data_IF_364941401000
#
_entry.id   IF_364941401000
#
_cell.length_a   1.000
_cell.length_b   1.000
_cell.length_c   1.000
_cell.angle_alpha   90.00
_cell.angle_beta   90.00
_cell.angle_gamma   90.00
#
_symmetry.space_group_name_H-M   'P 1'
#
loop_
_entity.id
_entity.type
_entity.pdbx_description
1 polymer ?
#
# COMPACT_ATOMS: atom_id res chain seq x y z
N UNK A 1 -19.39 -12.49 -3.42
CA UNK A 1 -18.09 -11.45 -3.12
C UNK A 1 -18.89 -10.73 -2.29
N UNK A 2 -18.29 -10.29 -0.90
CA UNK A 2 -18.86 -8.88 0.27
C UNK A 2 -17.71 -8.47 0.49
N UNK A 3 -17.72 -7.09 1.42
CA UNK A 3 -16.60 -6.56 1.46
C UNK A 3 -17.09 -6.14 3.23
N UNK A 4 -16.24 -6.85 3.94
CA UNK A 4 -16.11 -5.81 5.21
C UNK A 4 -15.08 -5.33 6.32
N UNK A 5 -15.39 -4.90 6.80
CA UNK A 5 -14.34 -4.11 8.03
C UNK A 5 -13.77 -5.37 9.00
N UNK A 6 -12.51 -5.12 9.12
CA UNK A 6 -12.05 -6.42 10.36
C UNK A 6 -12.87 -6.17 11.68
N UNK A 7 -13.31 -7.41 12.00
CA UNK A 7 -14.40 -7.59 12.99
C UNK A 7 -15.34 -7.41 12.50
N UNK A 8 -15.89 -7.36 11.49
CA UNK A 8 -17.33 -7.18 11.28
C UNK A 8 -17.79 -8.50 10.99
N UNK A 9 -19.12 -8.26 10.85
CA UNK A 9 -19.51 -10.09 10.22
C UNK A 9 -20.37 -9.14 8.90
N UNK A 10 -20.16 -10.49 7.73
CA UNK A 10 -21.26 -9.65 6.85
C UNK A 10 -22.52 -9.65 6.89
N UNK A 11 -23.35 -9.84 5.88
CA UNK A 11 -24.53 -9.51 5.77
C UNK A 11 -24.95 -11.03 5.95
N UNK A 12 -26.40 -11.68 5.85
CA UNK A 12 -26.59 -13.25 5.77
C UNK A 12 -26.42 -13.59 4.08
N UNK A 13 -25.89 -14.97 4.28
CA UNK A 13 -26.01 -15.16 3.00
C UNK A 13 -26.52 -16.79 2.45
N UNK A 14 -27.61 -16.60 1.82
CA UNK A 14 -28.75 -18.04 1.72
C UNK A 14 -27.98 -18.32 0.38
N UNK A 15 -29.06 -19.56 0.19
CA UNK A 15 -28.55 -21.12 -0.99
C UNK A 15 -30.10 -20.17 -1.81
N UNK A 16 -29.62 -19.83 -3.30
CA UNK A 16 -30.94 -19.61 -4.04
C UNK A 16 -31.62 -20.58 -5.01
N UNK A 17 -30.62 -21.35 -4.74
CA UNK A 17 -31.46 -22.46 -5.63
C UNK A 17 -30.38 -24.12 -5.47
N UNK A 18 -31.22 -25.18 -5.84
CA UNK A 18 -30.61 -26.54 -5.03
C UNK A 18 -30.29 -26.90 -4.00
N UNK A 19 -30.90 -26.45 -2.82
CA UNK A 19 -30.91 -26.38 -1.67
C UNK A 19 -31.44 -27.89 -1.00
N UNK A 20 -32.57 -28.37 -2.01
CA UNK A 20 -33.30 -28.88 -2.08
C UNK A 20 -32.79 -30.68 -2.38
N UNK A 21 -32.02 -30.32 -3.48
CA UNK A 21 -31.09 -31.16 -3.82
C UNK A 21 -29.84 -32.19 -3.08
N UNK A 22 -29.79 -31.81 -1.75
CA UNK A 22 -28.72 -31.93 -0.66
C UNK A 22 -28.84 -32.14 0.69
N UNK A 23 -28.20 -32.46 1.50
CA UNK A 23 -28.27 -32.97 2.79
C UNK A 23 -27.81 -32.26 3.39
N UNK A 24 -26.56 -32.41 2.87
CA UNK A 24 -25.86 -31.38 4.08
C UNK A 24 -24.47 -30.04 3.31
N UNK A 25 -24.60 -29.80 4.05
CA UNK A 25 -23.63 -28.31 3.41
C UNK A 25 -22.59 -27.66 4.53
N UNK A 26 -21.18 -27.55 3.88
CA UNK A 26 -20.27 -27.42 4.84
C UNK A 26 -19.39 -26.34 4.37
N UNK A 27 -19.03 -25.61 4.89
CA UNK A 27 -18.11 -24.85 4.70
C UNK A 27 -16.44 -24.71 5.07
N UNK A 28 -15.94 -24.60 4.25
CA UNK A 28 -14.26 -24.61 4.27
C UNK A 28 -13.45 -23.47 4.15
N UNK A 29 -12.70 -22.78 4.89
CA UNK A 29 -12.47 -23.47 6.05
C UNK A 29 -13.61 -22.60 6.47
N UNK A 30 -13.78 -23.72 7.96
CA UNK A 30 -15.23 -23.25 9.06
C UNK A 30 -14.95 -21.70 9.93
N UNK A 31 -13.63 -21.50 10.44
CA UNK A 31 -13.30 -20.40 10.91
C UNK A 31 -13.88 -19.03 10.61
N UNK A 32 -15.05 -18.55 11.12
CA UNK A 32 -15.39 -17.17 10.75
C UNK A 32 -16.65 -17.46 10.52
N UNK A 33 -17.42 -18.43 10.26
CA UNK A 33 -18.16 -19.12 9.90
C UNK A 33 -19.46 -19.39 10.83
N UNK A 34 -20.92 -18.81 10.67
CA UNK A 34 -21.78 -19.12 11.35
C UNK A 34 -23.52 -19.41 11.00
N UNK A 35 -23.85 -20.27 11.55
CA UNK A 35 -25.43 -19.60 10.67
C UNK A 35 -26.02 -21.55 10.22
N UNK A 36 -26.33 -21.42 9.36
CA UNK A 36 -27.16 -23.06 9.02
C UNK A 36 -27.46 -22.44 7.43
N UNK A 37 -28.31 -23.95 6.98
CA UNK A 37 -28.97 -23.37 5.75
C UNK A 37 -30.15 -23.14 5.69
N UNK A 38 -30.85 -23.00 6.76
CA UNK A 38 -32.30 -22.51 6.74
C UNK A 38 -32.46 -21.16 7.23
N UNK A 39 -31.53 -20.96 8.42
CA UNK A 39 -31.28 -19.26 8.34
C UNK A 39 -30.50 -18.73 7.46
N UNK A 40 -29.40 -19.29 6.80
CA UNK A 40 -28.35 -18.75 6.09
C UNK A 40 -27.21 -18.79 7.02
N UNK A 41 -26.20 -18.15 6.43
CA UNK A 41 -24.65 -17.83 6.89
C UNK A 41 -24.16 -16.65 7.04
N UNK A 42 -23.44 -16.21 8.35
CA UNK A 42 -23.09 -15.05 8.20
C UNK A 42 -21.15 -14.98 8.20
N UNK A 43 -20.00 -14.60 8.04
CA UNK A 43 -18.85 -14.76 8.21
C UNK A 43 -18.46 -13.82 8.66
N UNK A 44 -17.30 -13.94 9.60
CA UNK A 44 -16.56 -12.96 10.75
C UNK A 44 -14.99 -12.92 10.38
N UNK A 45 -14.20 -13.63 8.82
CA UNK A 45 -12.75 -13.42 8.50
C UNK A 45 -12.35 -12.17 9.41
N UNK A 46 -11.01 -12.67 9.88
CA UNK A 46 -10.02 -11.41 10.21
C UNK A 46 -9.11 -10.70 8.90
N UNK A 47 -8.99 -11.26 7.89
CA UNK A 47 -8.25 -11.44 7.03
C UNK A 47 -9.23 -12.02 5.94
N UNK A 48 -9.02 -11.32 4.22
CA UNK A 48 -9.68 -11.55 3.16
C UNK A 48 -9.50 -13.71 3.16
N UNK A 49 -10.48 -14.00 2.94
CA UNK A 49 -10.86 -15.35 2.76
C UNK A 49 -12.00 -16.06 1.91
N UNK A 50 -11.07 -16.55 1.08
CA UNK A 50 -12.32 -17.29 -0.07
C UNK A 50 -12.95 -18.41 0.73
N UNK A 51 -13.71 -18.57 0.84
CA UNK A 51 -14.82 -19.95 1.59
C UNK A 51 -15.23 -20.83 0.31
N UNK A 52 -15.23 -22.35 0.52
CA UNK A 52 -15.09 -23.11 -0.13
C UNK A 52 -17.11 -23.78 0.35
N UNK A 53 -18.35 -23.68 -0.24
CA UNK A 53 -19.43 -24.62 0.48
C UNK A 53 -19.05 -25.71 -0.35
N UNK A 54 -19.24 -27.09 0.48
CA UNK A 54 -19.33 -28.49 -0.33
C UNK A 54 -21.09 -28.78 0.27
N UNK A 55 -21.85 -28.99 -0.59
CA UNK A 55 -23.22 -30.01 -0.55
C UNK A 55 -23.12 -31.13 -1.46
N UNK A 56 -23.52 -32.11 -0.09
CA UNK A 56 -23.31 -33.25 -0.62
C UNK A 56 -25.04 -34.03 -0.36
N UNK A 57 -25.32 -35.17 -1.32
CA UNK A 57 -26.14 -35.96 -0.93
C UNK A 57 -26.12 -36.79 -0.25
N UNK A 58 -26.47 -37.49 1.21
CA UNK A 58 -26.39 -38.42 1.77
C UNK A 58 -26.89 -39.45 1.55
N UNK A 59 -28.10 -39.77 -0.02
CA UNK A 59 -28.69 -40.65 -0.46
C UNK A 59 -28.79 -40.64 -1.31
N UNK A 60 -29.26 -41.39 -1.95
CA UNK A 60 -29.25 -41.90 -3.59
C UNK A 60 -28.04 -41.79 -4.28
N UNK A 61 -27.83 -41.08 -5.54
CA UNK A 61 -26.29 -41.03 -6.32
C UNK A 61 -24.68 -40.59 -5.39
N UNK A 62 -25.33 -40.18 -4.13
CA UNK A 62 -23.66 -39.44 -3.25
C UNK A 62 -23.32 -38.16 -4.13
N UNK A 63 -24.28 -37.94 -5.02
CA UNK A 63 -23.11 -36.40 -5.70
C UNK A 63 -23.10 -34.83 -4.37
N UNK A 64 -22.02 -34.85 -5.09
CA UNK A 64 -21.36 -33.46 -4.44
C UNK A 64 -21.40 -32.06 -5.23
N UNK A 65 -21.33 -31.08 -4.73
CA UNK A 65 -21.03 -29.68 -5.41
C UNK A 65 -20.49 -28.72 -4.46
N UNK A 66 -19.78 -27.82 -5.29
CA UNK A 66 -18.80 -27.03 -4.32
C UNK A 66 -19.19 -25.17 -5.00
N UNK A 67 -19.58 -24.42 -4.00
CA UNK A 67 -19.41 -22.99 -4.38
C UNK A 67 -18.38 -21.85 -3.92
N UNK A 68 -17.85 -21.32 -4.03
CA UNK A 68 -17.05 -20.11 -3.73
C UNK A 68 -17.53 -18.76 -3.31
N UNK A 69 -17.31 -18.67 -2.08
CA UNK A 69 -17.36 -17.08 -1.73
C UNK A 69 -16.87 -16.47 -0.87
N UNK A 70 -16.38 -15.12 -1.57
CA UNK A 70 -14.60 -14.07 -1.02
C UNK A 70 -15.49 -13.49 -0.21
N UNK A 71 -14.62 -13.29 1.31
CA UNK A 71 -15.26 -12.51 2.25
C UNK A 71 -14.02 -11.37 1.92
N UNK A 72 -13.79 -10.55 1.12
CA UNK A 72 -12.72 -9.30 1.57
C UNK A 72 -12.94 -8.59 2.87
N UNK A 73 -11.72 -8.50 3.29
CA UNK A 73 -11.58 -7.47 4.60
C UNK A 73 -10.97 -6.38 4.76
N UNK A 74 -11.33 -5.13 4.83
CA UNK A 74 -10.68 -3.54 4.86
C UNK A 74 -10.33 -3.79 6.66
N UNK A 75 -8.73 -3.88 6.41
CA UNK A 75 -8.50 -3.44 8.01
C UNK A 75 -8.93 -1.92 8.56
N UNK A 76 -8.91 -2.04 10.04
CA UNK A 76 -9.17 -0.64 10.83
C UNK A 76 -7.74 0.34 10.79
N UNK A 77 -7.85 1.60 10.99
CA UNK A 77 -7.14 2.20 11.42
C UNK A 77 -6.35 1.70 13.08
N UNK A 78 -5.53 1.99 13.12
CA UNK A 78 -4.58 1.38 14.99
C UNK A 78 -4.16 2.79 15.54
N UNK A 79 -3.82 2.63 16.55
CA UNK A 79 -2.78 3.43 17.32
C UNK A 79 -3.80 4.58 17.82
N UNK A 80 -4.89 4.62 17.94
CA UNK A 80 -5.38 5.49 18.01
C UNK A 80 -4.51 6.33 19.83
N UNK A 81 -4.40 7.66 20.20
CA UNK A 81 -4.24 8.23 21.53
C UNK A 81 -4.63 9.73 21.30
N UNK A 82 -5.01 9.89 22.68
CA UNK A 82 -5.85 11.39 22.46
C UNK A 82 -4.89 11.85 23.84
N UNK A 83 -4.11 12.63 23.54
CA UNK A 83 -3.53 13.57 24.62
C UNK A 83 -4.41 15.03 24.98
N UNK A 84 -4.18 15.51 25.45
CA UNK A 84 -3.83 14.94 27.76
C UNK A 84 -5.21 13.57 27.38
N UNK A 85 -5.19 12.41 28.34
CA UNK A 85 -6.54 11.71 28.23
C UNK A 85 -7.64 11.99 29.10
N UNK A 86 -6.93 12.59 30.10
CA UNK A 86 -8.17 12.54 30.81
C UNK A 86 -7.84 14.68 31.19
N UNK A 87 -7.80 15.31 30.96
CA UNK A 87 -7.37 17.10 31.47
C UNK A 87 -8.54 17.59 32.63
N UNK A 88 -8.30 18.00 33.56
CA UNK A 88 -8.52 18.50 34.61
C UNK A 88 -8.69 20.05 34.35
N UNK A 89 -9.63 20.59 33.87
CA UNK A 89 -9.51 22.47 33.39
C UNK A 89 -10.66 23.05 34.48
N UNK A 90 -10.47 24.04 34.86
CA UNK A 90 -10.98 25.16 35.50
C UNK A 90 -11.89 25.84 34.50
N UNK A 91 -13.50 26.09 34.95
CA UNK A 91 -14.16 26.79 34.33
C UNK A 91 -13.94 27.96 33.22
N UNK A 92 -14.05 28.19 32.11
CA UNK A 92 -13.93 29.26 31.43
C UNK A 92 -12.66 29.09 30.80
N UNK A 93 -11.72 28.02 31.35
CA UNK A 93 -10.27 27.89 30.73
C UNK A 93 -10.29 26.77 29.23
N UNK A 94 -9.49 26.86 28.48
CA UNK A 94 -9.32 26.33 27.08
C UNK A 94 -7.84 25.16 26.90
N UNK A 95 -8.74 23.80 26.98
CA UNK A 95 -7.67 23.23 26.77
C UNK A 95 -7.51 21.97 25.12
N UNK A 96 -6.16 22.44 24.64
CA UNK A 96 -6.34 21.23 23.79
C UNK A 96 -6.57 19.67 23.91
N UNK A 97 -7.36 19.49 22.71
CA UNK A 97 -7.38 17.80 22.72
C UNK A 97 -6.48 17.19 21.45
N UNK A 98 -5.45 16.68 21.35
CA UNK A 98 -4.71 16.01 20.02
C UNK A 98 -5.19 14.59 19.84
N UNK A 99 -5.57 13.93 18.55
CA UNK A 99 -5.28 12.62 18.64
C UNK A 99 -4.06 12.87 17.62
N UNK A 100 -2.78 11.89 18.06
CA UNK A 100 -1.93 10.74 17.27
C UNK A 100 -2.65 9.18 16.89
N UNK A 101 -1.79 8.66 15.78
CA UNK A 101 -2.09 7.44 14.97
C UNK A 101 -3.60 7.91 14.41
N UNK A 102 -4.35 6.49 14.06
CA UNK A 102 -5.67 6.72 13.02
C UNK A 102 -4.59 6.18 11.68
N UNK A 103 -3.60 5.80 11.85
CA UNK A 103 -3.27 5.46 9.97
C UNK A 103 -3.28 3.54 10.07
N UNK A 104 -3.05 3.63 8.68
CA UNK A 104 -3.47 2.11 8.28
C UNK A 104 -2.82 2.32 7.22
N UNK A 105 -1.90 1.25 6.97
CA UNK A 105 -1.09 0.55 5.99
C UNK A 105 0.05 0.09 6.55
N UNK A 106 0.95 -0.43 5.42
CA UNK A 106 1.98 -0.36 5.85
C UNK A 106 3.57 -0.04 5.30
N UNK A 107 4.15 0.45 6.04
CA UNK A 107 5.74 0.86 5.52
C UNK A 107 6.74 0.03 5.67
N UNK A 108 7.31 -0.11 4.73
CA UNK A 108 8.32 -1.67 4.54
C UNK A 108 9.05 -1.31 3.21
N UNK A 109 9.74 -2.40 3.59
CA UNK A 109 10.82 -2.83 2.34
C UNK A 109 10.54 -4.38 1.33
N UNK A 110 10.63 -4.05 -0.15
CA UNK A 110 10.27 -5.86 -0.48
C UNK A 110 11.44 -6.13 -0.62
N UNK A 111 12.18 -6.90 -0.08
CA UNK A 111 13.72 -7.25 -0.30
C UNK A 111 14.48 -7.07 0.76
N UNK A 112 15.40 -8.66 1.17
CA UNK A 112 15.83 -8.61 2.63
C UNK A 112 17.34 -8.46 2.12
N UNK A 113 17.79 -8.22 0.78
CA UNK A 113 19.38 -8.10 0.68
C UNK A 113 20.00 -7.03 1.29
N UNK A 114 21.13 -7.15 1.16
CA UNK A 114 22.37 -5.87 1.46
C UNK A 114 23.15 -5.14 1.12
N UNK A 115 22.93 -6.42 -0.40
CA UNK A 115 23.97 -6.70 -1.43
C UNK A 115 24.06 -5.05 -1.76
N UNK A 116 25.16 -4.45 -2.20
CA UNK A 116 25.30 -3.13 -3.55
C UNK A 116 25.31 -3.36 -4.63
N UNK A 117 24.20 -2.77 -5.30
CA UNK A 117 24.14 -2.58 -6.55
C UNK A 117 24.25 -1.45 -7.25
N UNK A 118 25.30 -1.53 -8.08
CA UNK A 118 24.96 -0.41 -9.21
C UNK A 118 25.20 -0.29 -10.29
N UNK A 119 25.07 -1.45 -10.76
CA UNK A 119 25.04 -1.56 -11.93
C UNK A 119 23.54 -2.04 -12.89
N UNK A 120 22.21 -1.94 -11.71
CA UNK A 120 20.85 -1.84 -12.10
C UNK A 120 20.15 -1.25 -11.30
N UNK A 121 21.22 0.24 -10.66
CA UNK A 121 20.46 1.01 -9.57
C UNK A 121 19.60 1.55 -10.41
N UNK A 122 18.53 2.41 -9.91
CA UNK A 122 17.74 3.49 -10.57
C UNK A 122 18.97 4.83 -10.85
N UNK A 123 19.79 5.06 -10.05
CA UNK A 123 21.11 6.09 -10.10
C UNK A 123 22.26 5.88 -10.58
N UNK A 124 21.91 5.13 -11.98
CA UNK A 124 23.46 4.77 -12.74
C UNK A 124 24.15 6.45 -13.44
N UNK A 125 24.68 6.76 -12.81
CA UNK A 125 25.53 7.72 -13.58
C UNK A 125 26.96 7.54 -14.19
N UNK A 126 27.15 6.23 -14.73
CA UNK A 126 28.08 5.90 -14.81
C UNK A 126 28.48 6.30 -16.63
N UNK A 127 27.10 5.55 -17.40
CA UNK A 127 26.70 5.59 -18.59
C UNK A 127 25.85 6.93 -18.91
N UNK A 128 26.17 8.17 -20.05
CA UNK A 128 25.25 8.81 -20.66
C UNK A 128 23.44 9.00 -20.36
N UNK A 129 23.11 7.71 -20.28
CA UNK A 129 21.94 7.61 -20.02
C UNK A 129 21.50 5.94 -19.34
N UNK A 130 20.47 5.58 -18.81
CA UNK A 130 20.51 4.48 -18.36
C UNK A 130 18.37 4.54 -18.15
N UNK A 131 18.01 2.81 -18.38
CA UNK A 131 16.78 3.03 -18.18
C UNK A 131 16.17 1.63 -17.73
N UNK A 132 16.04 1.40 -16.57
CA UNK A 132 15.20 0.12 -16.00
C UNK A 132 14.38 -0.22 -15.49
N UNK A 133 14.22 -1.54 -15.50
CA UNK A 133 12.55 -2.08 -15.04
C UNK A 133 12.91 -3.34 -14.23
N UNK A 134 12.05 -2.67 -13.04
CA UNK A 134 12.38 -3.83 -11.87
C UNK A 134 10.57 -4.60 -11.48
N UNK A 135 10.74 -5.66 -11.26
CA UNK A 135 9.39 -6.02 -11.96
C UNK A 135 9.19 -7.23 -9.69
N UNK A 136 8.55 -6.05 -8.97
CA UNK A 136 8.03 -6.84 -7.48
C UNK A 136 6.94 -7.64 -7.62
N UNK A 137 6.57 -9.04 -7.34
CA UNK A 137 5.63 -9.98 -7.71
C UNK A 137 4.61 -9.75 -5.75
N UNK A 138 3.22 -10.61 -6.68
CA UNK A 138 2.36 -10.38 -5.72
C UNK A 138 2.00 -10.92 -4.43
N UNK A 139 3.45 -12.27 -4.09
CA UNK A 139 3.96 -12.64 -3.31
C UNK A 139 4.57 -12.25 -2.30
N UNK A 140 5.52 -11.46 -2.95
CA UNK A 140 6.72 -10.35 -2.18
C UNK A 140 5.63 -8.81 -1.52
N UNK A 141 4.68 -8.90 -2.48
CA UNK A 141 3.84 -7.50 -1.99
C UNK A 141 3.00 -8.24 -0.57
N UNK A 142 2.13 -9.35 -0.45
CA UNK A 142 1.72 -10.15 0.51
C UNK A 142 2.60 -9.93 1.76
N UNK A 143 3.48 -10.73 1.40
CA UNK A 143 4.94 -10.95 2.60
C UNK A 143 5.16 -9.34 2.97
N UNK A 144 5.34 -8.69 2.44
CA UNK A 144 5.42 -6.96 3.01
C UNK A 144 4.10 -6.35 3.66
N UNK A 145 3.12 -7.13 3.58
CA UNK A 145 1.86 -7.38 4.90
C UNK A 145 0.65 -6.02 3.44
N UNK A 146 1.20 -6.28 2.40
CA UNK A 146 -0.36 -5.34 1.91
C UNK A 146 -1.27 -6.09 1.27
N UNK A 147 -2.84 -6.22 1.47
CA UNK A 147 -3.64 -6.25 0.95
C UNK A 147 -4.37 -5.74 -0.47
N UNK A 148 -5.26 -6.51 -0.80
CA UNK A 148 -6.12 -6.06 -1.79
C UNK A 148 -6.63 -5.12 -1.84
N UNK A 149 -6.63 -3.99 -2.32
CA UNK A 149 -7.61 -2.63 -2.07
C UNK A 149 -6.42 -1.86 -1.14
N UNK A 150 -5.45 -1.88 -1.22
CA UNK A 150 -4.11 -0.97 -0.41
C UNK A 150 -4.16 -0.33 -1.24
N UNK A 151 -3.69 1.21 -1.63
CA UNK A 151 -3.05 2.00 -2.33
C UNK A 151 -1.46 2.73 -1.36
N UNK A 152 -0.43 2.27 -2.83
CA UNK A 152 0.59 2.86 -2.54
C UNK A 152 1.16 3.94 -3.14
N UNK A 153 1.20 4.94 -1.58
CA UNK A 153 1.28 6.33 -1.30
C UNK A 153 3.18 6.88 -1.77
N UNK A 154 3.92 6.00 -1.69
CA UNK A 154 5.04 6.97 -1.63
C UNK A 154 6.12 5.19 -2.16
N UNK A 155 7.18 5.27 -2.94
CA UNK A 155 7.42 4.49 -3.35
C UNK A 155 9.66 4.72 -3.15
N UNK A 156 10.70 3.92 -2.81
CA UNK A 156 11.84 4.79 -2.73
C UNK A 156 12.48 3.47 -2.72
N UNK A 157 14.05 4.09 -2.25
CA UNK A 157 14.99 3.02 -2.29
C UNK A 157 15.76 3.74 -1.08
N UNK A 158 16.97 2.28 -0.34
CA UNK A 158 17.64 3.08 0.62
C UNK A 158 19.14 2.97 -0.27
N UNK A 159 19.62 4.75 -0.34
CA UNK A 159 20.93 4.65 -0.81
C UNK A 159 22.19 3.96 -0.02
N UNK A 160 23.31 3.95 -0.25
CA UNK A 160 23.95 3.28 0.42
C UNK A 160 25.66 3.90 0.17
N UNK A 161 25.87 3.83 -1.26
CA UNK A 161 27.05 5.06 -1.14
C UNK A 161 27.05 5.33 -2.69
N UNK A 162 28.16 6.16 -2.93
CA UNK A 162 28.31 6.74 -4.51
C UNK A 162 28.58 8.51 -4.56
N UNK A 163 28.81 8.96 -5.51
CA UNK A 163 29.43 10.06 -6.03
C UNK A 163 28.12 10.67 -6.70
N UNK A 164 27.64 11.89 -6.24
CA UNK A 164 26.29 12.11 -6.83
C UNK A 164 27.01 12.77 -8.38
N UNK A 165 25.62 12.36 -9.06
CA UNK A 165 25.94 13.05 -10.79
C UNK A 165 24.34 13.49 -11.14
N UNK A 166 24.38 14.43 -11.74
CA UNK A 166 22.64 15.20 -11.92
C UNK A 166 22.45 14.29 -13.11
N UNK A 167 20.39 13.48 -12.68
CA UNK A 167 20.65 13.15 -13.80
C UNK A 167 19.95 13.52 -14.66
N UNK A 168 19.83 14.39 -15.72
CA UNK A 168 18.73 14.95 -16.52
C UNK A 168 17.85 14.07 -17.28
N UNK A 169 16.64 14.61 -16.72
CA UNK A 169 14.99 14.20 -17.17
C UNK A 169 14.95 12.95 -16.41
N UNK A 170 15.86 12.91 -15.16
CA UNK A 170 15.49 11.35 -14.39
C UNK A 170 14.05 11.28 -14.13
N UNK A 171 13.50 10.08 -14.60
CA UNK A 171 11.47 9.58 -14.32
C UNK A 171 11.74 8.36 -13.66
N UNK A 172 10.57 8.40 -12.90
CA UNK A 172 10.37 7.26 -12.67
C UNK A 172 8.47 6.88 -12.54
N UNK A 173 8.06 6.04 -13.31
CA UNK A 173 6.90 5.31 -13.58
C UNK A 173 6.42 4.15 -12.94
N UNK A 174 5.14 3.78 -12.56
CA UNK A 174 5.10 2.66 -11.82
C UNK A 174 3.64 1.93 -12.44
N UNK A 175 3.75 0.64 -11.97
CA UNK A 175 2.06 0.57 -12.77
C UNK A 175 2.11 -1.33 -12.60
N UNK A 176 0.89 -1.82 -12.55
CA UNK A 176 0.57 -3.36 -12.05
C UNK A 176 0.27 -4.01 -13.18
N UNK A 177 0.81 -5.13 -13.55
CA UNK A 177 0.94 -5.94 -14.48
C UNK A 177 0.74 -7.16 -14.15
N UNK A 178 0.04 -8.35 -15.07
CA UNK A 178 0.08 -8.99 -14.87
C UNK A 178 1.24 -10.01 -15.40
N UNK A 179 2.02 -9.26 -16.09
CA UNK A 179 3.83 -10.50 -15.70
C UNK A 179 4.04 -10.99 -14.62
N UNK A 180 4.57 -12.23 -14.54
CA UNK A 180 5.60 -12.73 -13.44
C UNK A 180 7.00 -12.78 -13.62
N UNK A 181 7.41 -11.77 -14.89
CA UNK A 181 8.62 -11.59 -15.59
C UNK A 181 8.77 -11.09 -16.34
N UNK A 182 10.38 -9.96 -16.30
CA UNK A 182 10.10 -9.33 -17.26
C UNK A 182 10.62 -10.25 -19.12
N UNK A 183 11.74 -10.54 -19.00
CA UNK A 183 12.10 -11.78 -19.75
C UNK A 183 13.48 -10.77 -20.22
N UNK A 184 13.73 -10.73 -21.47
CA UNK A 184 14.76 -10.58 -22.55
C UNK A 184 13.98 -9.05 -22.71
N UNK A 185 12.85 -8.09 -22.44
CA UNK A 185 12.52 -6.57 -23.27
C UNK A 185 11.67 -5.76 -22.26
N UNK A 186 11.81 -5.01 -22.40
CA UNK A 186 10.53 -4.11 -21.63
C UNK A 186 9.60 -4.11 -22.07
N UNK A 187 8.74 -3.97 -21.17
CA UNK A 187 6.88 -4.50 -21.11
C UNK A 187 6.44 -3.28 -20.98
N UNK A 188 5.34 -2.76 -21.68
CA UNK A 188 4.67 -1.63 -21.21
C UNK A 188 3.75 -1.79 -19.91
N UNK A 189 3.29 -1.13 -18.86
CA UNK A 189 2.33 -0.94 -17.79
C UNK A 189 3.07 -0.19 -17.19
N UNK A 190 4.12 0.45 -16.68
CA UNK A 190 5.04 1.18 -15.80
C UNK A 190 4.15 2.55 -16.47
N UNK A 191 2.32 3.29 -16.27
CA UNK A 191 2.06 4.63 -16.36
C UNK A 191 1.73 5.22 -15.75
N UNK A 192 1.60 5.08 -14.77
CA UNK A 192 1.89 6.26 -13.45
C UNK A 192 2.82 6.90 -13.36
N UNK A 193 3.04 8.08 -13.53
CA UNK A 193 4.26 8.62 -12.99
C UNK A 193 4.49 9.08 -12.10
N UNK A 194 5.32 8.83 -11.12
CA UNK A 194 5.87 9.06 -9.74
C UNK A 194 6.57 10.26 -9.61
N UNK A 195 7.21 10.45 -10.43
CA UNK A 195 8.34 11.45 -10.59
C UNK A 195 8.29 11.96 -11.63
N UNK A 196 8.25 13.41 -12.40
CA UNK A 196 7.91 13.43 -13.89
C UNK A 196 9.21 14.13 -15.06
N UNK A 197 9.59 14.02 -15.35
CA UNK A 197 10.83 14.36 -16.05
C UNK A 197 11.67 15.83 -15.45
N UNK A 198 12.99 15.41 -14.53
CA UNK A 198 13.08 16.77 -13.83
C UNK A 198 14.55 16.35 -13.71
N UNK A 199 15.73 17.14 -13.54
CA UNK A 199 16.96 17.34 -12.90
C UNK A 199 16.99 16.76 -11.67
N UNK A 200 17.24 15.67 -11.74
CA UNK A 200 17.31 14.90 -10.06
C UNK A 200 19.14 14.58 -9.38
N UNK A 201 19.16 15.15 -8.43
CA UNK A 201 20.93 14.52 -7.54
C UNK A 201 20.28 14.19 -6.49
N UNK A 202 20.70 12.85 -6.71
CA UNK A 202 20.39 11.80 -5.72
C UNK A 202 21.20 12.10 -4.46
N UNK A 203 20.66 11.96 -2.88
CA UNK A 203 21.46 12.28 -2.00
C UNK A 203 22.97 11.39 -2.29
N UNK A 204 24.04 11.93 -0.82
CA UNK A 204 25.28 10.71 -1.37
C UNK A 204 25.77 10.37 -0.42
N UNK A 205 24.75 10.23 1.07
CA UNK A 205 24.83 9.84 2.59
C UNK A 205 24.20 8.03 2.50
N UNK A 206 23.86 6.74 3.07
CA UNK A 206 23.56 6.38 3.32
C UNK A 206 22.41 6.81 3.56
N UNK A 207 20.57 6.29 3.23
CA UNK A 207 19.97 6.51 4.06
C UNK A 207 18.30 6.17 3.04
N UNK A 208 17.21 6.68 3.27
CA UNK A 208 15.93 6.80 2.44
C UNK A 208 16.23 7.81 1.12
N UNK A 209 15.83 7.14 0.27
CA UNK A 209 15.29 8.18 -0.90
C UNK A 209 13.72 7.90 -1.51
N UNK A 210 13.19 8.28 -0.66
CA UNK A 210 11.14 8.37 -0.94
C UNK A 210 10.98 9.37 -1.82
N UNK A 211 9.81 8.98 -2.79
CA UNK A 211 9.20 9.62 -4.02
C UNK A 211 7.69 9.42 -3.79
N UNK A 212 6.92 10.84 -3.16
CA UNK A 212 5.84 10.49 -3.06
C UNK A 212 4.69 10.31 -4.74
N UNK A 213 3.61 9.68 -4.62
CA UNK A 213 2.98 9.23 -5.63
C UNK A 213 1.93 10.41 -5.98
N UNK A 214 1.81 11.19 -6.61
CA UNK A 214 0.70 12.18 -6.85
C UNK A 214 -0.45 11.67 -7.21
N UNK A 215 -0.58 9.94 -7.72
CA UNK A 215 -1.81 9.73 -8.00
C UNK A 215 -1.56 8.37 -7.22
N UNK A 216 -1.92 7.52 -6.09
CA UNK A 216 -1.87 6.60 -5.44
C UNK A 216 -2.02 5.50 -6.72
N UNK A 217 -1.38 4.31 -6.06
CA UNK A 217 -1.56 3.29 -7.16
C UNK A 217 -2.31 2.30 -6.26
N UNK A 218 -3.31 2.11 -6.70
CA UNK A 218 -4.50 0.69 -5.58
C UNK A 218 -4.43 -0.96 -6.24
N UNK A 219 -3.90 -1.55 -5.52
CA UNK A 219 -3.27 -3.10 -5.42
C UNK A 219 -4.55 -3.74 -6.07
N UNK A 220 -4.90 -4.84 -6.50
CA UNK A 220 -5.97 -5.44 -7.08
C UNK A 220 -5.83 -6.66 -5.96
N UNK A 221 -4.41 -7.40 -5.41
CA UNK A 221 -4.38 -8.25 -4.85
C UNK A 221 -3.38 -9.28 -5.54
N UNK A 222 -3.40 -9.31 -6.75
CA UNK A 222 -2.90 -10.61 -7.76
C UNK A 222 -1.72 -10.13 -9.32
N UNK A 223 -1.94 -9.12 -9.41
CA UNK A 223 -0.60 -7.75 -10.38
C UNK A 223 0.38 -8.24 -9.41
N UNK A 224 1.58 -7.85 -10.43
CA UNK A 224 2.67 -7.76 -9.96
C UNK A 224 3.11 -6.28 -10.34
N UNK A 225 3.95 -5.81 -9.42
CA UNK A 225 4.17 -4.04 -9.25
C UNK A 225 5.26 -4.14 -10.41
N UNK A 226 5.32 -3.04 -11.42
CA UNK A 226 6.61 -2.79 -12.14
C UNK A 226 6.95 -1.42 -11.88
N UNK A 227 7.94 -1.04 -11.63
CA UNK A 227 8.67 0.20 -11.59
C UNK A 227 9.74 0.17 -12.85
N UNK A 228 9.61 1.49 -13.50
CA UNK A 228 10.39 1.90 -14.65
C UNK A 228 10.73 3.36 -14.25
N UNK A 229 12.42 3.26 -14.75
CA UNK A 229 13.23 4.64 -14.12
C UNK A 229 13.67 4.14 -15.25
N UNK A 230 13.97 5.72 -15.60
CA UNK A 230 15.04 6.15 -16.87
C UNK A 230 15.89 7.63 -16.86
N UNK A 231 17.07 8.19 -16.90
CA UNK A 231 17.58 9.54 -17.14
C UNK A 231 18.43 9.10 -18.45
N UNK A 232 18.66 10.74 -18.87
CA UNK A 232 19.36 10.83 -19.96
C UNK A 232 20.06 11.91 -19.67
N UNK A 233 21.29 11.93 -19.87
CA UNK A 233 22.38 12.93 -20.02
C UNK A 233 22.97 13.37 -20.95
N UNK A 234 23.06 12.12 -22.55
CA UNK A 234 23.29 12.34 -23.49
C UNK A 234 25.04 12.53 -23.95
N UNK A 235 25.72 12.01 -22.92
CA UNK A 235 26.75 12.27 -23.14
C UNK A 235 27.63 11.08 -22.54
N UNK A 236 29.53 11.25 -23.20
CA UNK A 236 30.10 9.84 -23.19
C UNK A 236 30.16 9.43 -21.57
N UNK A 237 29.33 9.58 -20.95
CA UNK A 237 29.11 8.65 -19.31
C UNK A 237 30.65 9.76 -18.42
N UNK A 238 30.87 8.77 -17.50
CA UNK A 238 31.45 9.44 -16.58
C UNK A 238 32.47 8.05 -15.79
N UNK A 239 32.75 8.52 -14.28
CA UNK A 239 33.26 7.55 -13.57
C UNK A 239 32.51 6.43 -13.31
N UNK A 240 32.83 5.25 -12.92
CA UNK A 240 32.14 4.21 -12.11
C UNK A 240 31.51 4.79 -10.66
N UNK A 241 32.48 5.94 -10.44
CA UNK A 241 31.61 6.34 -8.67
C UNK A 241 30.72 7.41 -9.25
N UNK A 242 30.14 7.91 -9.81
CA UNK A 242 29.11 8.29 -10.24
C UNK A 242 27.62 7.74 -10.12
N UNK A 243 27.60 6.55 -9.89
CA UNK A 243 26.27 6.01 -9.43
C UNK A 243 26.48 5.97 -7.76
N UNK A 244 25.14 6.15 -7.45
CA UNK A 244 24.49 5.54 -6.56
C UNK A 244 24.38 4.32 -6.22
N UNK A 245 25.07 3.60 -5.42
CA UNK A 245 24.69 2.39 -4.74
C UNK A 245 23.47 1.96 -4.42
N UNK A 246 22.81 1.25 -4.23
CA UNK A 246 20.98 0.81 -3.72
C UNK A 246 21.14 -0.30 -2.78
N UNK A 247 20.80 -0.82 -1.80
CA UNK A 247 19.83 -1.70 -1.08
C UNK A 247 19.28 -2.71 -1.93
N UNK A 248 19.96 -4.07 -2.26
CA UNK A 248 19.44 -4.79 -3.77
C UNK A 248 19.61 -6.53 -2.63
N UNK A 249 18.67 -7.21 -3.64
CA UNK A 249 18.56 -8.72 -3.24
C UNK A 249 18.78 -9.14 -4.23
N UNK A 250 19.25 -10.66 -4.40
CA UNK A 250 19.70 -11.43 -5.16
C UNK A 250 18.09 -12.20 -5.86
N UNK A 251 17.88 -12.11 -6.68
CA UNK A 251 16.48 -12.36 -7.16
C UNK A 251 16.70 -13.59 -8.56
N UNK A 252 16.09 -14.00 -8.95
CA UNK A 252 15.33 -14.75 -10.32
C UNK A 252 16.00 -13.75 -11.64
N UNK A 253 16.89 -14.78 -12.23
CA UNK A 253 16.50 -13.53 -13.88
C UNK A 253 15.67 -13.12 -14.54
N UNK A 254 15.66 -11.87 -14.96
CA UNK A 254 14.27 -11.48 -15.24
C UNK A 254 13.42 -10.98 -14.67
N UNK A 255 13.65 -10.57 -13.37
CA UNK A 255 12.74 -9.61 -12.77
C UNK A 255 13.45 -8.40 -12.19
N UNK A 256 14.62 -7.93 -13.11
CA UNK A 256 15.21 -6.89 -13.26
C UNK A 256 16.19 -6.98 -14.74
N UNK A 257 15.76 -5.47 -15.42
CA UNK A 257 16.67 -5.50 -16.91
C UNK A 257 17.13 -4.10 -16.38
N UNK A 258 17.85 -4.12 -17.73
CA UNK A 258 18.41 -2.57 -17.57
C UNK A 258 19.07 -2.00 -19.43
N UNK A 259 19.11 -1.53 -19.27
CA UNK A 259 19.47 -0.57 -20.71
C UNK A 259 20.51 0.77 -20.57
N UNK A 260 21.73 0.41 -20.84
CA UNK A 260 23.32 1.85 -20.24
C UNK A 260 23.37 2.12 -21.31
N UNK A 261 23.44 3.39 -21.98
CA UNK A 261 24.16 3.81 -23.40
C UNK A 261 24.82 5.15 -23.26
N UNK A 262 26.32 5.81 -24.00
CA UNK A 262 26.55 6.90 -23.99
C UNK A 262 25.99 7.10 -25.23
N UNK A 263 26.44 8.53 -25.34
CA UNK A 263 25.70 9.61 -26.36
C UNK A 263 24.29 9.16 -27.35
N UNK A 264 23.78 8.48 -26.20
CA UNK A 264 22.49 8.62 -26.96
C UNK A 264 20.81 9.12 -26.20
N UNK A 265 20.41 10.03 -27.41
CA UNK A 265 19.54 11.19 -26.69
C UNK A 265 18.32 10.43 -26.41
N UNK A 266 18.04 8.55 -27.11
CA UNK A 266 17.20 8.45 -27.26
C UNK A 266 16.69 6.94 -26.11
N UNK A 267 17.84 7.15 -25.41
CA UNK A 267 17.84 5.63 -24.47
C UNK A 267 16.71 5.35 -23.82
N UNK A 268 15.48 6.33 -23.39
CA UNK A 268 14.67 6.15 -22.52
C UNK A 268 13.32 5.70 -23.16
N UNK A 269 12.88 5.98 -24.60
CA UNK A 269 12.67 5.75 -25.57
C UNK A 269 13.06 4.33 -26.35
N UNK A 270 14.02 3.95 -26.28
CA UNK A 270 14.95 2.98 -27.48
C UNK A 270 14.60 1.50 -26.42
N UNK A 271 13.99 0.73 -27.51
CA UNK A 271 13.84 -0.61 -27.61
C UNK A 271 14.01 -1.94 -27.53
N UNK A 272 15.94 -1.29 -27.68
CA UNK A 272 17.00 -2.55 -28.06
C UNK A 272 16.66 -3.28 -27.06
N UNK A 273 17.53 -4.64 -26.91
CA UNK A 273 17.67 -5.57 -26.06
C UNK A 273 17.80 -5.42 -24.51
N UNK A 274 17.12 -5.35 -23.62
CA UNK A 274 18.12 -4.71 -22.07
C UNK A 274 18.86 -6.15 -21.58
N UNK A 275 19.67 -5.36 -20.77
CA UNK A 275 20.72 -6.73 -20.33
C UNK A 275 20.05 -7.13 -19.08
N UNK A 276 19.77 -8.61 -18.64
CA UNK A 276 19.50 -9.00 -17.71
C UNK A 276 20.15 -9.14 -16.25
N UNK A 277 19.93 -9.11 -14.81
CA UNK A 277 20.81 -9.17 -14.06
C UNK A 277 19.57 -10.35 -12.79
N UNK A 278 20.66 -10.91 -12.14
CA UNK A 278 20.36 -11.54 -10.94
C UNK A 278 20.24 -10.73 -9.58
N UNK A 279 20.42 -9.23 -9.64
CA UNK A 279 20.32 -8.43 -8.65
C UNK A 279 18.82 -7.37 -8.83
N UNK A 280 18.02 -7.13 -7.85
CA UNK A 280 17.40 -5.88 -7.91
C UNK A 280 17.30 -5.35 -6.70
N UNK A 281 16.90 -4.00 -6.93
CA UNK A 281 16.72 -2.82 -5.85
C UNK A 281 15.82 -3.44 -5.02
N UNK A 282 15.91 -3.02 -3.61
CA UNK A 282 15.16 -3.06 -2.92
C UNK A 282 14.29 -2.07 -2.66
N UNK A 283 12.90 -2.35 -2.82
CA UNK A 283 11.49 -1.26 -2.98
C UNK A 283 11.21 -1.24 -1.85
N UNK A 284 11.38 0.52 -1.16
CA UNK A 284 10.77 0.89 0.12
C UNK A 284 9.25 1.14 -0.08
N UNK A 285 8.35 0.86 0.09
CA UNK A 285 6.80 1.06 0.34
C UNK A 285 5.77 1.58 0.94
N UNK A 286 5.46 2.63 1.07
CA UNK A 286 4.67 3.39 1.98
C UNK A 286 2.93 2.85 1.50
N UNK A 287 2.13 2.25 2.28
CA UNK A 287 0.65 2.43 2.04
C UNK A 287 -0.27 3.18 2.96
N UNK A 288 0.53 3.94 3.36
CA UNK A 288 0.07 4.92 5.02
C UNK A 288 -1.12 5.64 4.74
N UNK A 289 -2.48 5.33 4.89
CA UNK A 289 -3.28 6.46 4.82
C UNK A 289 -3.35 6.89 5.80
N UNK A 290 -4.03 8.44 6.09
CA UNK A 290 -4.78 8.76 7.46
C UNK A 290 -6.04 8.62 7.59
N UNK A 291 -6.54 8.41 8.46
CA UNK A 291 -7.94 8.60 8.55
C UNK A 291 -8.59 10.00 8.52
N UNK A 292 -9.65 10.19 8.82
CA UNK A 292 -10.60 11.48 8.85
C UNK A 292 -10.82 11.40 10.53
N UNK A 293 -10.56 11.77 11.37
CA UNK A 293 -10.76 11.96 12.78
C UNK A 293 -12.12 12.90 12.98
N UNK A 294 -13.10 12.17 13.86
CA UNK A 294 -14.47 12.99 14.58
C UNK A 294 -14.40 12.73 15.92
N UNK A 295 -15.17 13.96 16.10
CA UNK A 295 -15.01 13.69 17.77
C UNK A 295 -16.67 13.92 17.90
N UNK A 296 -16.52 13.18 19.31
CA UNK A 296 -18.47 12.98 19.59
C UNK A 296 -18.38 13.17 21.19
N UNK A 297 -19.29 13.79 21.68
CA UNK A 297 -20.04 14.61 21.35
C UNK A 297 -19.35 16.13 21.02
N UNK A 298 -20.03 16.97 20.24
CA UNK A 298 -19.46 18.17 19.78
C UNK A 298 -19.24 19.44 20.69
N UNK A 299 -20.33 19.36 22.05
CA UNK A 299 -20.54 20.53 22.78
C UNK A 299 -19.29 20.69 23.16
N UNK A 300 -18.65 21.91 23.50
CA UNK A 300 -17.90 22.02 24.31
C UNK A 300 -16.62 22.25 23.28
N UNK A 301 -16.65 21.86 22.09
CA UNK A 301 -15.48 21.53 21.34
C UNK A 301 -15.33 22.87 20.54
N UNK A 302 -14.23 23.02 20.05
CA UNK A 302 -13.77 24.24 18.92
C UNK A 302 -12.57 23.30 18.70
N UNK A 303 -12.77 24.61 16.93
CA UNK A 303 -11.92 23.91 16.26
C UNK A 303 -10.52 25.44 16.21
N UNK A 304 -10.12 26.48 16.79
CA UNK A 304 -9.22 27.29 17.26
C UNK A 304 -8.87 27.33 18.41
N UNK A 305 -7.70 27.40 19.01
CA UNK A 305 -6.90 28.18 20.08
C UNK A 305 -7.51 28.88 21.35
N UNK A 306 -9.07 29.95 20.25
CA UNK A 306 -9.65 31.15 21.23
C UNK A 306 -10.96 30.32 21.61
N UNK A 307 -11.33 29.39 20.87
CA UNK A 307 -12.44 28.40 21.50
C UNK A 307 -13.82 29.51 21.07
N UNK A 308 -13.21 30.15 19.60
CA UNK A 308 -14.54 31.43 19.18
C UNK A 308 -15.22 30.50 17.95
N UNK A 309 -14.61 29.02 17.59
CA UNK A 309 -15.35 28.58 16.53
C UNK A 309 -15.50 27.37 16.70
N UNK A 310 -16.96 27.20 16.52
CA UNK A 310 -17.55 25.99 17.19
C UNK A 310 -17.33 24.62 16.40
N UNK A 311 -16.89 23.37 17.00
CA UNK A 311 -16.75 21.70 16.47
C UNK A 311 -17.86 21.58 15.48
N UNK A 312 -17.62 21.76 14.90
CA UNK A 312 -18.89 20.73 13.78
C UNK A 312 -18.95 19.21 13.38
N UNK A 313 -18.29 18.29 14.29
CA UNK A 313 -18.00 16.95 13.34
C UNK A 313 -17.16 16.96 12.09
N UNK A 314 -16.11 17.59 11.65
CA UNK A 314 -15.54 17.63 10.44
C UNK A 314 -14.38 16.79 10.86
N UNK A 315 -13.70 16.79 10.06
CA UNK A 315 -12.41 15.97 9.78
C UNK A 315 -11.22 16.76 11.33
N UNK A 316 -10.78 16.91 12.35
CA UNK A 316 -9.96 17.54 13.16
C UNK A 316 -9.25 16.29 14.23
N UNK A 317 -8.02 16.69 13.84
CA UNK A 317 -6.78 15.65 14.67
C UNK A 317 -6.49 16.81 15.57
N UNK A 318 -6.76 18.00 16.16
CA UNK A 318 -6.95 18.69 17.10
C UNK A 318 -8.13 19.66 17.58
N UNK A 319 -8.76 19.94 18.58
CA UNK A 319 -9.69 20.78 19.23
C UNK A 319 -8.93 20.48 20.25
N UNK A 320 -10.14 22.05 21.01
CA UNK A 320 -9.94 22.31 22.00
C UNK A 320 -11.28 22.88 22.57
N UNK A 321 -11.38 22.35 24.21
CA UNK A 321 -12.27 22.34 24.86
C UNK A 321 -12.82 23.35 25.83
N UNK A 322 -13.50 24.06 26.27
CA UNK A 322 -13.83 24.93 27.01
C UNK A 322 -15.71 24.76 27.69
N UNK A 323 -15.25 25.04 29.02
CA UNK A 323 -16.99 24.42 29.60
C UNK A 323 -17.28 25.63 30.44
N UNK A 324 -18.44 26.64 30.44
CA UNK A 324 -18.72 27.69 30.78
C UNK A 324 -19.09 27.19 31.98
N UNK A 325 -19.80 25.55 32.52
CA UNK A 325 -20.03 24.94 33.78
C UNK A 325 -19.47 23.64 34.56
N UNK A 326 -19.54 23.53 35.59
CA UNK A 326 -18.54 22.45 36.08
C UNK A 326 -19.75 20.94 35.67
N UNK A 327 -18.37 20.13 35.61
CA UNK A 327 -19.43 18.83 34.86
C UNK A 327 -18.04 17.85 34.37
N UNK A 328 -18.17 16.77 34.13
CA UNK A 328 -17.63 15.67 33.02
C UNK A 328 -18.35 15.47 31.80
N UNK A 329 -17.36 15.73 30.80
CA UNK A 329 -17.90 15.13 29.90
C UNK A 329 -16.64 13.99 29.03
N UNK A 330 -17.59 12.76 28.72
CA UNK A 330 -16.71 12.33 27.78
C UNK A 330 -16.25 12.11 26.69
N UNK A 331 -15.48 12.40 26.00
CA UNK A 331 -15.39 12.28 24.14
C UNK A 331 -14.34 11.50 23.47
N UNK A 332 -15.41 10.46 22.89
CA UNK A 332 -14.94 9.36 21.73
C UNK A 332 -14.04 10.32 20.48
N UNK A 333 -13.34 9.49 20.08
CA UNK A 333 -12.31 9.96 18.40
C UNK A 333 -13.02 8.49 18.39
N UNK A 334 -13.56 8.52 16.61
CA UNK A 334 -13.65 8.00 15.55
C UNK A 334 -12.79 8.06 14.38
N UNK A 335 -12.21 7.50 14.01
CA UNK A 335 -10.80 7.61 12.64
C UNK A 335 -11.73 6.48 11.95
N UNK A 336 -12.22 7.29 10.49
CA UNK A 336 -12.37 6.11 9.50
C UNK A 336 -11.43 6.55 7.89
N UNK A 337 -10.90 4.96 7.72
CA UNK A 337 -10.48 5.32 6.21
C UNK A 337 -11.16 5.87 5.15
N UNK A 338 -10.92 7.39 4.50
CA UNK A 338 -11.85 7.68 3.60
C UNK A 338 -12.48 6.44 2.37
N UNK A 339 -11.45 5.69 1.77
CA UNK A 339 -11.64 4.94 0.71
C UNK A 339 -12.59 3.63 1.12
N UNK A 340 -12.27 3.15 2.43
CA UNK A 340 -12.92 1.94 2.21
C UNK A 340 -14.10 2.36 3.69
N UNK A 341 -14.19 3.44 4.35
CA UNK A 341 -15.03 3.26 5.27
C UNK A 341 -15.41 2.68 6.54
N UNK A 342 -13.91 2.41 6.48
CA UNK A 342 -13.28 1.41 8.19
C UNK A 342 -12.87 1.75 8.98
#
# INVERSE_FOLDING_TARGET
NTTICSGNSSSTVTLTAGSADYNTFVWSPATGVSGNEIAGWTFNPTITTAYTLTATQTSGALCATTATYTVNVNPLPTNLTITPAAPSICVNTIQSLAVTGGTLGVVGKVGSGTATNTTSTPFRGWYGGSKTQALYTPAELTALGMAAGQSINSIGYVALSGTPLVLNNFTISAGFVSNTTLGTAFISGATNVVLAPTNYTPSTGAGNIDFALSTPLTWDGVSSLLIETCFNNNNGGGASANSISVESTVVAAGLNIYLSQDNNATVCTNVDVPSTTTTRPNLRISTLETANITWSPVTNLFTDAGATIPYTGTNATTVYVQSATPGTTVYTVTATIGATGC
#
